data_IF_727547535660
#
_entry.id   IF_727547535660
#
_cell.length_a   1.000
_cell.length_b   1.000
_cell.length_c   1.000
_cell.angle_alpha   90.00
_cell.angle_beta   90.00
_cell.angle_gamma   90.00
#
_symmetry.space_group_name_H-M   'P 1'
#
loop_
_entity.id
_entity.type
_entity.pdbx_description
1 polymer ?
#
# COMPACT_ATOMS: atom_id res chain seq x y z
N UNK A 1 -28.09 -11.59 6.83
CA UNK A 1 -28.40 -12.42 5.57
C UNK A 1 -27.71 -10.36 5.64
N UNK A 2 -26.41 -10.55 5.41
CA UNK A 2 -25.92 -9.40 5.35
C UNK A 2 -24.92 -9.24 3.49
N UNK A 3 -25.07 -8.24 2.98
CA UNK A 3 -24.71 -8.25 1.47
C UNK A 3 -22.78 -8.45 1.66
N UNK A 4 -22.70 -8.47 0.64
CA UNK A 4 -20.81 -8.37 0.62
C UNK A 4 -20.74 -6.56 0.21
N UNK A 5 -19.89 -6.65 1.04
CA UNK A 5 -19.40 -5.44 0.70
C UNK A 5 -19.16 -5.15 -0.32
N UNK A 6 -19.40 -4.04 -0.90
CA UNK A 6 -18.76 -3.88 -2.54
C UNK A 6 -17.60 -3.45 -2.85
N UNK A 7 -17.05 -4.16 -3.83
CA UNK A 7 -14.81 -4.18 -4.27
C UNK A 7 -15.26 -2.86 -4.21
N UNK A 8 -15.08 -1.67 -3.16
CA UNK A 8 -14.88 -0.07 -2.96
C UNK A 8 -13.34 -0.28 -3.89
N UNK A 9 -13.56 0.42 -5.18
CA UNK A 9 -12.38 0.71 -6.39
C UNK A 9 -11.71 1.54 -5.58
N UNK A 10 -10.35 1.40 -5.34
CA UNK A 10 -9.69 2.70 -4.64
C UNK A 10 -9.14 2.98 -6.08
N UNK A 11 -9.58 3.52 -6.56
CA UNK A 11 -9.62 4.77 -7.51
C UNK A 11 -9.52 6.03 -6.96
N UNK A 12 -8.20 6.49 -7.09
CA UNK A 12 -8.31 8.41 -6.55
C UNK A 12 -9.33 9.03 -7.43
N UNK A 13 -9.68 9.84 -6.76
CA UNK A 13 -10.86 10.50 -7.67
C UNK A 13 -9.54 12.00 -7.97
N UNK A 14 -9.74 11.54 -9.55
CA UNK A 14 -8.74 12.24 -10.65
C UNK A 14 -8.99 13.31 -10.58
N UNK A 15 -8.04 14.63 -10.47
CA UNK A 15 -7.20 15.58 -11.08
C UNK A 15 -7.23 15.05 -12.44
N UNK A 16 -8.23 15.94 -13.28
CA UNK A 16 -8.62 16.14 -14.59
C UNK A 16 -7.17 15.52 -15.62
N UNK A 17 -6.47 14.09 -15.60
CA UNK A 17 -5.12 13.80 -16.39
C UNK A 17 -6.08 13.86 -17.68
N UNK A 18 -4.94 14.04 -18.59
CA UNK A 18 -5.04 13.90 -20.06
C UNK A 18 -5.55 12.41 -20.67
N UNK A 19 -6.29 12.01 -21.32
CA UNK A 19 -6.86 10.80 -21.17
C UNK A 19 -5.97 9.63 -21.67
N UNK A 20 -4.69 9.97 -22.66
CA UNK A 20 -3.93 9.74 -23.30
C UNK A 20 -2.66 9.01 -22.33
N UNK A 21 -2.27 10.08 -20.95
CA UNK A 21 -1.58 9.15 -19.90
C UNK A 21 -2.37 8.49 -18.85
N UNK A 22 -4.33 8.64 -18.66
CA UNK A 22 -4.72 7.44 -18.14
C UNK A 22 -4.87 5.93 -18.93
N UNK A 23 -4.73 5.93 -20.09
CA UNK A 23 -4.45 4.85 -20.73
C UNK A 23 -3.06 4.30 -20.38
N UNK A 24 -2.33 5.20 -20.90
CA UNK A 24 -0.58 4.21 -20.71
C UNK A 24 -0.56 3.86 -19.39
N UNK A 25 -1.10 4.31 -17.82
CA UNK A 25 -1.08 3.74 -16.92
C UNK A 25 -1.88 2.62 -16.79
N UNK A 26 -3.00 2.69 -16.91
CA UNK A 26 -3.75 1.37 -17.07
C UNK A 26 -3.28 0.45 -18.00
N UNK A 27 -2.99 0.57 -18.97
CA UNK A 27 -1.67 -0.43 -19.91
C UNK A 27 -0.95 -1.05 -19.02
N UNK A 28 0.01 -0.26 -18.55
CA UNK A 28 0.99 -1.09 -17.57
C UNK A 28 0.57 -1.75 -16.32
N UNK A 29 -0.52 -1.06 -15.88
CA UNK A 29 -1.36 -2.32 -14.67
C UNK A 29 -1.53 -2.99 -15.47
N UNK A 30 -2.41 -3.49 -16.36
CA UNK A 30 -2.66 -4.64 -16.75
C UNK A 30 -1.56 -5.61 -16.94
N UNK A 31 -0.60 -5.01 -17.79
CA UNK A 31 0.62 -6.13 -18.32
C UNK A 31 1.15 -6.44 -16.94
N UNK A 32 1.20 -5.38 -15.64
CA UNK A 32 1.89 -6.14 -14.33
C UNK A 32 1.02 -7.22 -13.59
N UNK A 33 0.08 -7.78 -13.94
CA UNK A 33 -0.97 -8.47 -13.94
C UNK A 33 -0.11 -10.16 -14.58
N UNK A 34 0.20 -9.74 -15.19
CA UNK A 34 0.99 -11.15 -16.24
C UNK A 34 1.91 -11.54 -15.95
N UNK A 35 2.98 -10.30 -16.21
CA UNK A 35 4.12 -10.09 -16.52
C UNK A 35 5.23 -9.63 -15.54
N UNK A 36 6.09 -9.75 -15.29
CA UNK A 36 7.10 -9.22 -14.78
C UNK A 36 7.79 -8.04 -15.26
N UNK A 37 7.87 -6.74 -14.63
CA UNK A 37 8.25 -5.01 -15.12
C UNK A 37 9.31 -5.44 -16.02
N UNK A 38 10.30 -6.20 -15.70
CA UNK A 38 11.88 -6.20 -16.86
C UNK A 38 11.03 -6.77 -17.89
N UNK A 39 9.98 -7.43 -18.10
CA UNK A 39 9.77 -7.96 -19.65
C UNK A 39 8.98 -6.82 -20.08
N UNK A 40 8.40 -6.03 -19.76
CA UNK A 40 7.40 -5.18 -20.04
C UNK A 40 8.31 -4.31 -21.08
N UNK A 41 7.92 -4.22 -22.32
CA UNK A 41 8.38 -3.10 -23.25
C UNK A 41 7.56 -1.65 -23.69
N UNK A 42 8.01 -0.25 -23.75
CA UNK A 42 7.51 0.28 -24.41
C UNK A 42 6.58 0.61 -25.58
N UNK A 43 7.36 -0.66 -26.36
CA UNK A 43 6.05 -1.32 -27.86
C UNK A 43 4.92 -1.69 -27.14
N UNK A 44 4.98 -2.99 -26.16
CA UNK A 44 3.89 -3.33 -25.19
C UNK A 44 2.93 -2.29 -24.84
N UNK A 45 3.19 -1.68 -23.86
CA UNK A 45 2.57 -0.51 -23.22
C UNK A 45 1.51 0.44 -24.52
N UNK A 46 2.59 0.23 -25.54
CA UNK A 46 1.96 1.51 -26.58
C UNK A 46 0.74 0.58 -27.04
N UNK A 47 0.86 -0.85 -27.34
CA UNK A 47 -0.09 -1.40 -27.87
C UNK A 47 -1.20 -1.55 -26.86
N UNK A 48 -0.76 -1.84 -25.69
CA UNK A 48 -2.14 -2.16 -24.78
C UNK A 48 -2.88 -0.92 -24.43
N UNK A 49 -1.94 0.15 -24.93
CA UNK A 49 -2.67 1.46 -24.22
C UNK A 49 -3.61 1.96 -25.70
N UNK A 50 -3.86 1.73 -26.52
CA UNK A 50 -3.66 1.64 -28.45
C UNK A 50 -3.51 3.32 -28.68
N UNK A 51 -1.80 3.73 -28.26
CA UNK A 51 -0.90 5.05 -28.48
C UNK A 51 0.22 4.85 -29.23
N UNK A 52 0.06 5.83 -29.63
CA UNK A 52 1.60 5.63 -30.56
C UNK A 52 3.03 5.85 -29.71
N UNK A 53 4.23 5.73 -29.32
CA UNK A 53 4.88 5.43 -28.74
C UNK A 53 5.49 6.62 -28.24
N UNK A 54 5.31 8.13 -29.16
CA UNK A 54 5.79 9.18 -28.91
C UNK A 54 4.87 9.61 -28.06
N UNK A 55 3.53 9.29 -27.60
CA UNK A 55 2.67 9.70 -26.64
C UNK A 55 3.35 9.39 -25.28
N UNK A 56 3.83 8.34 -24.99
CA UNK A 56 4.56 7.75 -23.49
C UNK A 56 5.52 8.78 -23.97
N UNK A 57 6.75 9.02 -24.59
CA UNK A 57 7.65 10.12 -24.25
C UNK A 57 7.42 11.27 -23.63
N UNK A 58 5.99 11.66 -24.13
CA UNK A 58 5.28 12.68 -24.02
C UNK A 58 4.87 13.43 -22.67
N UNK A 59 4.71 12.03 -21.61
CA UNK A 59 4.08 11.96 -20.25
C UNK A 59 5.16 11.49 -19.34
N UNK A 60 5.96 10.80 -19.82
CA UNK A 60 7.04 9.73 -18.82
C UNK A 60 8.22 9.87 -19.12
N UNK A 61 9.16 9.94 -18.48
CA UNK A 61 10.66 10.12 -19.05
C UNK A 61 11.26 8.65 -19.08
N UNK A 62 10.74 7.74 -18.45
CA UNK A 62 11.11 6.46 -18.58
C UNK A 62 10.12 5.40 -17.52
N UNK A 63 9.87 4.06 -18.09
CA UNK A 63 9.40 2.96 -17.49
C UNK A 63 9.57 3.10 -15.62
N UNK A 64 10.72 2.84 -14.94
CA UNK A 64 10.68 3.51 -13.94
C UNK A 64 9.20 4.53 -13.64
N UNK A 65 9.57 5.68 -14.16
CA UNK A 65 9.11 7.26 -13.44
C UNK A 65 7.54 6.69 -13.81
N UNK A 66 7.12 5.77 -15.07
CA UNK A 66 5.90 5.50 -15.38
C UNK A 66 5.02 4.41 -13.80
N UNK A 67 5.98 3.47 -13.94
CA UNK A 67 6.07 2.66 -12.44
C UNK A 67 6.01 3.59 -11.07
N UNK A 68 6.15 4.53 -10.45
CA UNK A 68 6.00 5.52 -10.22
C UNK A 68 5.17 6.27 -9.87
N UNK A 69 4.71 6.99 -10.93
CA UNK A 69 3.62 7.65 -11.10
C UNK A 69 1.98 7.25 -10.62
N UNK A 70 2.12 5.20 -11.17
CA UNK A 70 1.24 4.66 -10.55
C UNK A 70 1.01 3.87 -8.91
N UNK A 71 2.40 3.95 -8.22
CA UNK A 71 2.34 3.59 -7.48
C UNK A 71 2.00 4.97 -6.22
N UNK A 72 2.35 6.27 -6.88
CA UNK A 72 1.99 7.26 -6.35
C UNK A 72 0.34 7.55 -5.91
N UNK A 73 -0.24 7.25 -6.97
CA UNK A 73 -1.74 7.13 -7.03
C UNK A 73 -2.34 6.63 -6.07
N UNK A 74 -2.06 5.72 -6.29
CA UNK A 74 -2.19 4.60 -5.31
C UNK A 74 -2.10 4.72 -3.60
N UNK A 75 -0.76 5.20 -3.83
CA UNK A 75 -0.62 5.48 -2.15
C UNK A 75 -1.14 6.85 -1.65
N UNK A 76 -1.76 7.87 -2.63
CA UNK A 76 -1.95 8.91 -2.08
C UNK A 76 -3.82 8.86 -1.74
N UNK A 77 -4.74 8.13 -2.74
CA UNK A 77 -5.66 7.89 -2.61
C UNK A 77 -5.47 6.55 -1.38
N UNK A 78 -4.85 5.69 -1.02
CA UNK A 78 -5.22 4.90 0.56
C UNK A 78 -4.78 6.11 1.21
N UNK A 79 -3.73 6.69 1.39
CA UNK A 79 -3.21 7.25 2.47
C UNK A 79 -4.37 8.67 3.09
N UNK A 80 -5.10 9.16 2.04
CA UNK A 80 -6.27 10.43 2.47
C UNK A 80 -7.61 9.34 2.47
N UNK A 81 -7.62 7.97 2.32
CA UNK A 81 -8.91 7.70 2.76
C UNK A 81 -8.29 6.91 4.73
N UNK A 82 -6.70 6.10 4.59
CA UNK A 82 -7.01 5.92 5.73
C UNK A 82 -6.93 6.78 6.74
N UNK A 83 -6.49 8.09 6.99
CA UNK A 83 -6.26 9.44 7.89
C UNK A 83 -8.11 9.96 7.92
N UNK A 84 -8.82 9.66 6.84
CA UNK A 84 -9.82 10.01 7.24
C UNK A 84 -11.04 8.78 8.19
N UNK A 85 -10.43 7.42 7.93
CA UNK A 85 -11.21 6.29 8.45
C UNK A 85 -10.98 6.39 10.01
N UNK A 86 -9.45 6.39 10.33
CA UNK A 86 -9.02 6.67 11.81
C UNK A 86 -9.73 7.90 12.71
N UNK A 87 -9.77 9.51 12.14
CA UNK A 87 -10.70 10.33 12.77
C UNK A 87 -11.57 9.24 13.79
N UNK A 88 -12.52 8.14 13.63
CA UNK A 88 -13.55 7.67 13.61
C UNK A 88 -13.39 7.19 14.72
N UNK A 89 -12.20 6.51 15.05
CA UNK A 89 -11.82 5.34 15.71
C UNK A 89 -11.29 5.52 16.90
N UNK A 90 -11.93 5.26 17.95
CA UNK A 90 -11.37 6.15 19.59
C UNK A 90 -9.99 4.81 19.89
N UNK A 91 -9.40 4.58 20.85
CA UNK A 91 -8.10 3.63 21.23
C UNK A 91 -7.13 3.66 20.59
N UNK A 92 -6.21 3.20 20.68
CA UNK A 92 -4.86 3.43 20.24
C UNK A 92 -4.64 1.57 18.98
N UNK A 93 -5.15 0.58 20.02
CA UNK A 93 -4.88 -0.50 19.85
C UNK A 93 -6.00 -1.02 18.47
N UNK A 94 -7.80 0.10 18.41
CA UNK A 94 -8.02 -0.01 17.82
C UNK A 94 -7.86 0.40 16.05
N UNK A 95 -7.26 1.47 16.13
CA UNK A 95 -6.38 2.10 15.51
C UNK A 95 -5.29 1.16 14.84
N UNK A 96 -4.50 0.81 15.59
CA UNK A 96 -3.85 -0.15 14.96
C UNK A 96 -4.29 -1.52 14.18
N UNK A 97 -5.45 -1.78 14.96
CA UNK A 97 -6.21 -3.26 13.97
C UNK A 97 -6.87 -2.37 12.95
N UNK A 98 -7.06 -2.03 12.40
CA UNK A 98 -7.62 -0.85 11.48
C UNK A 98 -6.41 -0.52 10.51
N UNK A 99 -5.54 0.05 10.59
CA UNK A 99 -4.61 0.01 10.42
C UNK A 99 -4.00 -1.25 9.67
N UNK A 100 -3.52 -2.14 10.00
CA UNK A 100 -3.28 -3.55 10.10
C UNK A 100 -4.31 -4.27 8.56
N UNK A 101 -5.61 -3.83 9.51
CA UNK A 101 -6.66 -4.44 8.49
C UNK A 101 -6.65 -3.70 6.34
N UNK A 102 -6.56 -2.21 6.44
CA UNK A 102 -6.50 -1.82 5.71
C UNK A 102 -5.36 -2.18 4.96
N UNK A 103 -4.58 -2.03 5.24
CA UNK A 103 -2.80 -2.75 4.76
C UNK A 103 -2.84 -4.39 4.33
N UNK A 104 -3.27 -5.46 4.86
CA UNK A 104 -3.58 -6.52 4.33
C UNK A 104 -4.94 -6.70 3.50
N UNK A 105 -5.60 -5.58 3.35
CA UNK A 105 -6.93 -5.76 2.35
C UNK A 105 -6.20 -4.76 1.35
N UNK A 106 -5.87 -3.93 1.36
CA UNK A 106 -4.99 -3.17 -0.02
C UNK A 106 -4.24 -4.20 -0.80
N UNK A 107 -3.09 -4.89 0.00
CA UNK A 107 -2.27 -5.53 -0.41
C UNK A 107 -2.64 -7.28 -1.00
N UNK A 108 -4.43 -7.84 -0.64
CA UNK A 108 -4.51 -8.80 -0.76
C UNK A 108 -5.50 -8.49 -2.25
N UNK A 109 -6.34 -6.95 -2.27
CA UNK A 109 -7.01 -6.38 -3.50
C UNK A 109 -6.68 -5.86 -4.16
N UNK A 110 -5.21 -5.86 -4.33
CA UNK A 110 -4.58 -4.66 -5.32
C UNK A 110 -3.10 -5.15 -5.34
N UNK A 111 -3.04 -6.28 -6.30
CA UNK A 111 -1.73 -7.10 -6.47
C UNK A 111 -1.16 -6.32 -6.93
N UNK A 112 -1.12 -5.94 -7.86
CA UNK A 112 -0.43 -4.86 -8.94
C UNK A 112 0.60 -4.04 -8.11
N UNK A 113 -0.35 -3.07 -6.82
CA UNK A 113 0.28 -2.17 -6.20
C UNK A 113 1.33 -2.65 -5.45
N UNK A 114 1.13 -4.25 -4.70
CA UNK A 114 1.48 -5.16 -3.57
C UNK A 114 3.23 -5.26 -4.08
N UNK A 115 3.23 -5.81 -5.61
CA UNK A 115 4.31 -6.30 -6.38
C UNK A 115 5.13 -4.73 -6.85
N UNK A 116 4.28 -4.05 -7.23
CA UNK A 116 4.90 -2.54 -7.70
C UNK A 116 6.22 -2.54 -6.14
N UNK A 117 5.10 -1.84 -5.15
CA UNK A 117 5.85 -1.68 -3.87
C UNK A 117 6.94 -2.39 -3.00
N UNK A 118 6.60 -3.63 -2.64
CA UNK A 118 7.29 -4.78 -2.26
C UNK A 118 8.68 -5.09 -2.86
N UNK A 119 8.48 -5.57 -4.55
CA UNK A 119 9.18 -6.10 -5.03
C UNK A 119 10.16 -5.19 -6.05
N UNK A 120 9.13 -4.33 -6.85
CA UNK A 120 9.84 -3.55 -8.04
C UNK A 120 10.85 -2.25 -7.94
N UNK A 121 9.74 -1.82 -6.71
CA UNK A 121 10.37 -0.13 -6.57
C UNK A 121 11.43 -0.35 -5.56
N UNK A 122 11.85 -1.14 -4.49
CA UNK A 122 13.14 -1.46 -3.33
C UNK A 122 14.33 -1.36 -4.08
N UNK A 123 14.36 -2.19 -5.32
CA UNK A 123 16.02 -2.64 -6.10
C UNK A 123 16.51 -1.72 -6.63
N UNK A 124 16.07 -0.27 -6.47
CA UNK A 124 16.06 0.77 -7.12
C UNK A 124 16.73 2.04 -6.17
N UNK A 125 18.22 2.71 -5.91
CA UNK A 125 18.24 3.13 -4.94
C UNK A 125 17.60 4.47 -4.92
N UNK A 126 17.31 5.00 -6.31
CA UNK A 126 16.94 6.30 -6.50
C UNK A 126 15.26 6.42 -5.77
N UNK A 127 14.58 5.06 -5.43
CA UNK A 127 13.32 5.30 -4.83
C UNK A 127 13.10 5.59 -3.73
N UNK A 128 14.46 5.72 -2.83
CA UNK A 128 14.31 5.85 -1.40
C UNK A 128 14.51 8.09 -0.96
N UNK A 129 14.93 8.21 -2.49
CA UNK A 129 14.91 9.43 -2.78
C UNK A 129 13.20 9.86 -3.37
N UNK A 130 12.54 9.35 -4.23
CA UNK A 130 11.45 9.76 -4.36
C UNK A 130 10.29 10.05 -3.58
N UNK A 131 9.31 10.92 -4.20
CA UNK A 131 7.96 11.12 -3.66
C UNK A 131 7.58 10.41 -3.46
N UNK A 132 7.16 9.05 -3.81
CA UNK A 132 6.92 7.51 -3.60
C UNK A 132 6.82 7.51 -2.62
N UNK A 133 8.20 7.66 -1.88
CA UNK A 133 9.03 7.37 -0.73
C UNK A 133 8.69 8.02 0.38
N UNK A 134 8.44 9.19 0.05
CA UNK A 134 7.97 10.08 1.42
C UNK A 134 6.21 10.17 1.52
N UNK A 135 5.32 9.34 0.72
CA UNK A 135 4.67 9.11 1.33
C UNK A 135 4.73 7.47 1.98
N UNK A 136 5.57 6.93 1.24
CA UNK A 136 5.46 5.18 2.38
C UNK A 136 5.87 6.12 3.79
N UNK A 137 6.84 6.82 3.75
CA UNK A 137 7.19 7.72 5.01
C UNK A 137 5.98 8.18 6.04
N UNK A 138 5.21 9.22 5.24
CA UNK A 138 3.82 9.43 5.80
C UNK A 138 3.08 8.43 6.29
N UNK A 139 2.90 7.32 6.04
CA UNK A 139 2.33 6.25 5.79
C UNK A 139 2.95 5.86 7.52
N UNK A 140 4.23 5.34 7.45
CA UNK A 140 5.30 4.98 8.58
C UNK A 140 4.84 6.12 9.49
N UNK A 141 5.34 7.21 9.29
CA UNK A 141 4.81 8.30 10.49
C UNK A 141 3.22 7.97 11.34
N UNK A 142 2.54 7.49 10.36
CA UNK A 142 0.91 7.89 10.93
C UNK A 142 0.81 6.44 11.91
N UNK A 143 1.48 5.14 12.01
CA UNK A 143 1.49 4.25 12.67
C UNK A 143 2.16 4.44 13.98
N UNK A 144 3.63 5.55 14.10
CA UNK A 144 3.98 5.87 15.23
C UNK A 144 3.28 6.83 15.55
N UNK A 145 2.35 7.97 15.48
CA UNK A 145 1.51 8.42 16.42
C UNK A 145 0.55 7.75 17.05
N UNK A 146 0.07 7.17 16.05
CA UNK A 146 -1.00 6.01 16.97
C UNK A 146 -0.47 5.35 17.86
N UNK A 147 0.99 4.75 17.85
CA UNK A 147 1.90 4.48 19.39
C UNK A 147 2.02 5.09 20.24
N UNK A 148 2.51 6.10 19.74
CA UNK A 148 3.12 6.84 20.75
C UNK A 148 1.46 7.85 21.44
N UNK A 149 0.37 8.12 20.81
CA UNK A 149 -0.97 8.42 21.22
C UNK A 149 -1.13 7.25 22.17
N UNK A 150 -1.14 5.90 22.50
CA UNK A 150 -1.31 4.98 23.14
C UNK A 150 -0.42 4.53 24.08
N UNK A 151 0.84 5.33 23.96
CA UNK A 151 1.65 5.30 25.51
C UNK A 151 1.68 6.39 26.56
N UNK A 152 0.85 7.10 25.84
CA UNK A 152 0.71 8.79 26.54
C UNK A 152 -0.90 8.44 27.32
N UNK A 153 -1.96 7.89 26.57
CA UNK A 153 -3.02 6.89 27.23
C UNK A 153 -2.89 5.29 28.15
N UNK A 154 -1.71 4.97 28.14
CA UNK A 154 -1.67 3.76 28.80
C UNK A 154 -2.02 2.24 28.44
N UNK A 155 -2.60 2.58 26.91
CA UNK A 155 -3.20 1.48 26.05
C UNK A 155 -2.03 0.27 25.94
N UNK A 156 -0.76 1.52 25.51
CA UNK A 156 0.38 0.66 25.22
C UNK A 156 1.57 0.40 26.08
N UNK A 157 2.32 -0.51 26.32
CA UNK A 157 3.30 -0.23 27.27
C UNK A 157 4.70 0.31 26.62
N UNK A 158 5.32 1.04 27.71
CA UNK A 158 6.18 1.90 27.25
C UNK A 158 7.49 1.68 27.06
N UNK A 159 8.16 0.10 27.79
CA UNK A 159 9.46 -0.40 27.67
C UNK A 159 9.85 -0.94 26.49
N UNK A 160 8.94 -0.80 25.04
CA UNK A 160 9.56 -1.34 24.32
C UNK A 160 9.54 0.03 23.47
N UNK A 161 10.71 0.75 22.74
CA UNK A 161 10.86 1.61 21.87
C UNK A 161 10.06 1.59 20.67
N UNK A 162 9.24 2.87 20.51
CA UNK A 162 7.64 2.81 20.08
C UNK A 162 8.29 2.77 17.62
N UNK A 163 9.75 2.95 17.65
CA UNK A 163 10.02 2.68 16.37
C UNK A 163 10.12 1.55 15.92
N UNK A 164 10.28 0.35 16.94
CA UNK A 164 10.77 -0.89 17.28
C UNK A 164 9.16 -1.79 16.68
N UNK A 165 8.23 -0.89 17.91
CA UNK A 165 6.58 -1.54 17.79
C UNK A 165 6.48 -1.48 16.25
N UNK A 166 6.33 -0.19 16.08
CA UNK A 166 6.04 0.18 14.42
C UNK A 166 7.04 -0.80 13.32
N UNK A 167 8.47 -1.27 13.55
CA UNK A 167 8.43 -2.07 12.64
C UNK A 167 8.48 -3.54 11.97
N UNK A 168 7.98 -4.05 13.88
CA UNK A 168 7.01 -5.38 13.83
C UNK A 168 6.00 -4.89 13.27
N UNK A 169 5.13 -4.75 13.15
CA UNK A 169 4.19 -3.91 12.62
C UNK A 169 4.34 -4.79 11.26
N UNK A 170 4.60 -3.42 10.94
CA UNK A 170 5.15 -3.50 9.07
C UNK A 170 5.94 -4.45 8.40
N UNK A 171 6.74 -4.79 9.36
CA UNK A 171 7.52 -6.05 9.02
C UNK A 171 6.72 -7.58 8.66
N UNK A 172 5.77 -7.84 10.12
CA UNK A 172 4.92 -8.60 9.98
C UNK A 172 3.58 -8.82 8.96
N UNK A 173 3.29 -7.63 8.35
CA UNK A 173 2.34 -7.51 7.43
C UNK A 173 2.91 -7.83 6.12
N UNK A 174 4.17 -7.15 5.60
CA UNK A 174 4.68 -7.10 4.91
C UNK A 174 4.97 -8.89 4.35
N UNK A 175 5.54 -9.39 5.11
CA UNK A 175 5.70 -10.35 5.01
C UNK A 175 4.61 -11.61 5.28
N UNK A 176 3.26 -11.80 6.14
CA UNK A 176 2.34 -12.47 5.64
C UNK A 176 1.93 -12.72 4.45
N UNK A 177 2.12 -11.16 3.43
CA UNK A 177 1.78 -10.77 2.61
C UNK A 177 2.22 -10.80 1.42
N UNK A 178 3.53 -11.44 1.41
CA UNK A 178 4.21 -11.62 0.33
C UNK A 178 3.82 -12.89 -0.20
N UNK A 179 3.51 -14.26 0.09
CA UNK A 179 2.85 -15.20 -0.60
C UNK A 179 1.62 -14.90 -1.74
N UNK A 180 1.14 -14.34 -1.31
CA UNK A 180 0.29 -13.81 -2.10
C UNK A 180 0.27 -12.69 -3.22
N UNK A 181 1.19 -11.79 -3.04
CA UNK A 181 2.56 -11.17 -4.29
C UNK A 181 2.88 -12.23 -4.92
N UNK A 182 3.62 -12.90 -4.42
CA UNK A 182 4.67 -14.03 -5.27
C UNK A 182 3.80 -15.03 -5.89
N UNK A 183 3.14 -15.89 -5.20
CA UNK A 183 2.57 -17.12 -5.65
C UNK A 183 1.24 -17.11 -5.71
N UNK A 184 0.63 -15.97 -6.20
CA UNK A 184 -1.01 -15.97 -5.93
C UNK A 184 -1.80 -16.90 -5.23
N UNK A 185 -1.24 -16.48 -3.94
CA UNK A 185 -2.14 -17.12 -3.05
C UNK A 185 -3.40 -16.69 -2.32
N UNK A 186 -4.03 -16.55 -2.11
CA UNK A 186 -5.81 -15.87 -1.48
C UNK A 186 -4.82 -15.83 -0.34
N UNK A 187 -5.17 -14.38 0.84
CA UNK A 187 -5.36 -14.03 2.00
C UNK A 187 -6.51 -13.23 1.74
N UNK A 188 -7.28 -13.89 3.25
CA UNK A 188 -8.63 -13.53 3.71
C UNK A 188 -7.92 -12.38 5.14
N UNK A 189 -8.12 -10.82 4.90
CA UNK A 189 -7.50 -9.79 5.65
C UNK A 189 -8.49 -10.00 6.98
N UNK A 190 -9.86 -10.71 7.42
CA UNK A 190 -10.43 -10.48 8.38
C UNK A 190 -9.73 -11.48 9.30
N UNK A 191 -9.23 -12.70 8.76
CA UNK A 191 -8.37 -13.89 9.58
C UNK A 191 -7.17 -13.68 9.61
N UNK A 192 -6.86 -12.61 8.75
CA UNK A 192 -4.75 -12.78 8.71
C UNK A 192 -4.77 -11.52 9.89
N UNK A 193 -5.71 -10.47 9.81
CA UNK A 193 -5.69 -9.54 11.04
C UNK A 193 -5.77 -9.65 12.49
N UNK A 194 -7.04 -10.82 12.08
CA UNK A 194 -7.23 -10.79 13.58
C UNK A 194 -6.40 -12.44 13.99
N UNK A 195 -5.46 -12.96 13.74
CA UNK A 195 -4.58 -13.64 13.91
C UNK A 195 -2.69 -12.40 14.39
N UNK A 196 -2.80 -11.73 13.53
CA UNK A 196 -1.50 -10.92 14.01
C UNK A 196 -1.95 -10.42 15.07
N UNK A 197 -2.88 -9.56 15.44
CA UNK A 197 -3.79 -8.47 16.47
C UNK A 197 -3.23 -9.57 17.20
N UNK A 198 -3.72 -10.86 17.42
CA UNK A 198 -3.83 -11.46 18.63
C UNK A 198 -2.31 -11.91 19.07
N UNK A 199 -1.40 -12.11 18.27
CA UNK A 199 -0.14 -12.22 18.64
C UNK A 199 0.35 -10.64 19.27
N UNK A 200 0.21 -9.49 18.20
CA UNK A 200 0.44 -8.56 18.90
C UNK A 200 0.39 -7.96 20.10
N UNK A 201 -1.53 -7.72 20.15
CA UNK A 201 -1.78 -7.13 21.36
C UNK A 201 -1.37 -7.66 22.59
N UNK A 202 -1.67 -9.43 22.84
CA UNK A 202 -1.18 -9.68 23.90
C UNK A 202 -0.09 -9.15 24.63
N UNK A 203 1.01 -8.97 24.11
CA UNK A 203 2.39 -8.76 24.19
C UNK A 203 2.83 -7.27 24.24
N UNK A 204 2.08 -6.40 23.73
CA UNK A 204 1.89 -5.25 23.97
C UNK A 204 0.76 -3.98 24.64
N UNK A 205 -0.22 -4.65 25.32
CA UNK A 205 -1.43 -3.55 25.66
C UNK A 205 -0.31 -3.75 27.48
N UNK A 206 -0.58 -2.67 27.92
CA UNK A 206 -0.07 -2.55 29.06
C UNK A 206 -1.11 -3.29 30.23
N UNK A 207 -0.24 -4.23 30.45
CA UNK A 207 -0.62 -4.76 32.07
C UNK A 207 -0.93 -4.23 33.02
N UNK A 208 -1.47 -3.22 33.28
CA UNK A 208 -1.81 -2.75 34.42
C UNK A 208 -1.89 -3.46 35.75
#
# INVERSE_FOLDING_TARGET
MDKPIAKDDIRPKARSQPPGRIKIMNALRSLLEEKEFSAITWAEIARTAGVNEGLIYKYFKDRRNLLHQILKEYLEGYLERLKFDLKGIEGAINKIRKLIWTTINLYSSNRVFAKILLLEVRNFPGYFQSETYLLVRDYAKTILEVIDEGIRRSEIRDDIPPKHLRQVILGSIEHLCLPCVIFNKEIDPDVLTENLCKILFERIKNQG
#
